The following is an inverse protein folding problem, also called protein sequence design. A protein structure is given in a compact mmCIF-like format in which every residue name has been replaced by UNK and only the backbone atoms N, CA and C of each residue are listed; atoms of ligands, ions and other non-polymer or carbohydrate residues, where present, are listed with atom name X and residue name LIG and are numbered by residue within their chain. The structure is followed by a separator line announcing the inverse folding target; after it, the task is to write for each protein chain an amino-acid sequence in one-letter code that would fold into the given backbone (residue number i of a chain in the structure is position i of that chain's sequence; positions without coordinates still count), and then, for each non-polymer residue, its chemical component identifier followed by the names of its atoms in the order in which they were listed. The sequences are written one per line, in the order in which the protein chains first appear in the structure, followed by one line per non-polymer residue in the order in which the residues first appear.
data_IF_030572361656
#
_entry.id   IF_030572361656
#
_cell.length_a   1.000
_cell.length_b   1.000
_cell.length_c   1.000
_cell.angle_alpha   90.00
_cell.angle_beta   90.00
_cell.angle_gamma   90.00
#
_symmetry.space_group_name_H-M   'P 1'
#
loop_
_entity.id
_entity.type
_entity.pdbx_description
1 polymer ?
#
# COMPACT_ATOMS: atom_id res chain seq x y z
N UNK A 1 -7.64 4.60 -22.14
CA UNK A 1 -8.01 5.33 -21.23
C UNK A 1 -7.31 5.31 -19.56
N UNK A 2 -6.11 4.62 -19.74
CA UNK A 2 -5.02 4.06 -18.16
C UNK A 2 -3.91 5.13 -18.76
N UNK A 3 -3.73 6.10 -19.55
CA UNK A 3 -2.79 6.75 -19.76
C UNK A 3 -3.02 8.41 -18.78
N UNK A 4 -4.29 8.72 -18.21
CA UNK A 4 -4.00 9.58 -17.90
C UNK A 4 -4.04 10.25 -16.41
N UNK A 5 -3.44 9.41 -15.55
CA UNK A 5 -3.77 9.00 -14.05
C UNK A 5 -1.97 9.39 -13.74
N UNK A 6 -1.31 8.21 -14.26
CA UNK A 6 0.24 8.41 -14.05
C UNK A 6 0.76 9.97 -14.80
N UNK A 7 0.10 10.24 -15.63
CA UNK A 7 0.34 11.83 -16.36
C UNK A 7 0.59 13.30 -15.18
N UNK A 8 -0.34 12.87 -13.92
CA UNK A 8 -0.46 14.01 -13.50
C UNK A 8 0.84 14.49 -12.22
N UNK A 9 0.53 12.89 -11.49
CA UNK A 9 1.64 12.63 -10.50
C UNK A 9 2.66 12.82 -11.04
N UNK A 10 3.55 12.43 -12.25
CA UNK A 10 4.59 12.43 -12.88
C UNK A 10 4.85 14.00 -13.22
N UNK A 11 4.16 14.58 -13.65
CA UNK A 11 4.43 15.96 -13.58
C UNK A 11 4.47 16.96 -12.58
N UNK A 12 3.34 16.52 -11.41
CA UNK A 12 3.97 17.04 -9.87
C UNK A 12 4.71 17.08 -9.51
N UNK A 13 5.51 15.78 -9.60
CA UNK A 13 6.64 15.19 -9.03
C UNK A 13 8.07 15.76 -9.96
N UNK A 14 7.59 16.19 -11.06
CA UNK A 14 8.28 17.02 -11.61
C UNK A 14 8.56 18.61 -11.33
N UNK A 15 7.58 19.01 -10.87
CA UNK A 15 7.53 20.32 -10.24
C UNK A 15 8.69 20.23 -8.86
N UNK A 16 8.11 18.95 -7.97
CA UNK A 16 8.98 19.41 -6.94
C UNK A 16 10.25 19.35 -6.62
N UNK A 17 10.92 18.29 -7.70
CA UNK A 17 12.58 18.31 -8.29
C UNK A 17 13.19 19.57 -8.91
N UNK A 18 12.19 20.15 -9.36
CA UNK A 18 12.51 21.18 -10.78
C UNK A 18 13.35 22.11 -9.77
N UNK A 19 13.33 22.40 -8.81
CA UNK A 19 14.52 23.27 -7.66
C UNK A 19 15.89 22.74 -7.49
N UNK A 20 15.91 21.50 -8.08
CA UNK A 20 17.55 20.84 -7.56
C UNK A 20 17.80 20.85 -8.88
N UNK A 21 19.09 21.21 -9.02
CA UNK A 21 20.48 21.21 -10.03
C UNK A 21 20.48 18.96 -9.96
N UNK A 22 21.12 18.72 -11.56
CA UNK A 22 21.49 17.57 -11.55
C UNK A 22 22.44 17.01 -10.79
N UNK A 23 23.62 17.49 -10.23
CA UNK A 23 24.31 17.37 -8.86
C UNK A 23 23.49 17.13 -7.54
N UNK A 24 22.91 18.10 -7.35
CA UNK A 24 22.30 18.29 -6.03
C UNK A 24 20.85 16.48 -5.97
N UNK A 25 20.43 16.63 -7.32
CA UNK A 25 19.46 16.10 -7.35
C UNK A 25 20.60 14.02 -7.24
N UNK A 26 21.61 14.11 -8.35
CA UNK A 26 22.15 12.67 -8.09
C UNK A 26 23.25 12.46 -6.17
N UNK A 27 23.48 13.99 -5.23
CA UNK A 27 23.69 13.52 -4.18
C UNK A 27 22.53 13.53 -3.06
N UNK A 28 21.43 13.97 -3.44
CA UNK A 28 20.07 13.43 -2.74
C UNK A 28 19.87 11.89 -2.57
N UNK A 29 19.72 11.57 -4.38
CA UNK A 29 19.36 10.12 -4.79
C UNK A 29 20.68 9.08 -4.50
N UNK A 30 21.93 9.49 -3.68
CA UNK A 30 23.02 8.50 -3.54
C UNK A 30 23.11 8.84 -1.77
N UNK A 31 22.03 9.57 -1.20
CA UNK A 31 21.81 9.61 0.79
C UNK A 31 20.89 9.28 0.53
N UNK A 32 19.57 8.75 -0.51
CA UNK A 32 18.38 7.87 0.18
C UNK A 32 18.59 6.50 0.03
N UNK A 33 19.76 6.42 -1.07
CA UNK A 33 19.82 4.42 -1.02
C UNK A 33 20.73 4.46 0.11
N UNK A 34 21.74 5.39 0.19
CA UNK A 34 22.65 4.81 2.00
C UNK A 34 21.69 4.62 3.05
N UNK A 35 20.56 5.80 3.16
CA UNK A 35 19.66 5.16 4.18
C UNK A 35 19.27 3.81 4.29
N UNK A 36 18.59 3.34 2.90
CA UNK A 36 18.20 2.21 2.77
C UNK A 36 19.36 1.00 3.62
N UNK A 37 20.43 1.27 2.76
CA UNK A 37 21.19 0.41 3.43
C UNK A 37 21.53 0.04 5.03
N UNK A 38 21.39 1.45 5.70
CA UNK A 38 21.86 1.65 6.91
C UNK A 38 20.05 0.78 7.93
N UNK A 39 19.26 1.66 7.23
CA UNK A 39 17.71 0.96 7.94
C UNK A 39 17.28 -0.61 7.47
N UNK A 40 18.51 -1.05 6.87
CA UNK A 40 17.86 -2.38 6.57
C UNK A 40 16.92 -2.22 5.47
N UNK A 41 16.59 -1.87 4.87
CA UNK A 41 14.89 -1.45 4.01
C UNK A 41 15.82 -2.03 2.16
N UNK A 42 16.22 -3.30 2.39
CA UNK A 42 16.64 -3.97 1.23
C UNK A 42 16.04 -5.04 0.59
N UNK A 43 15.92 -5.64 -0.47
CA UNK A 43 15.85 -6.83 -1.38
C UNK A 43 16.81 -7.64 -1.90
N UNK A 44 16.79 -9.02 -0.84
CA UNK A 44 18.27 -9.80 -2.20
C UNK A 44 17.66 -9.24 -3.77
N UNK A 45 19.07 -9.72 -4.06
CA UNK A 45 19.00 -9.18 -5.52
C UNK A 45 18.67 -10.72 -5.91
N UNK A 46 18.37 -11.08 -7.05
CA UNK A 46 17.43 -12.11 -7.55
C UNK A 46 17.96 -12.89 -9.01
N UNK A 47 19.65 -12.51 -9.14
CA UNK A 47 20.25 -12.83 -9.65
C UNK A 47 21.46 -13.77 -8.89
N UNK A 48 21.85 -13.14 -7.82
CA UNK A 48 22.31 -13.49 -6.83
C UNK A 48 22.30 -13.20 -5.53
N UNK A 49 21.79 -14.03 -4.74
CA UNK A 49 21.14 -13.84 -3.49
C UNK A 49 22.05 -13.82 -2.51
N UNK A 50 23.47 -14.06 -2.40
CA UNK A 50 24.15 -13.27 -1.82
C UNK A 50 24.59 -11.75 -1.74
N UNK A 51 23.58 -10.99 -2.25
CA UNK A 51 23.26 -9.72 -2.69
C UNK A 51 22.30 -9.22 -2.17
N UNK A 52 22.38 -8.15 -1.90
CA UNK A 52 21.48 -7.18 -1.34
C UNK A 52 21.07 -6.09 -2.02
N UNK A 53 20.04 -5.40 -2.55
CA UNK A 53 20.18 -4.12 -3.14
C UNK A 53 18.83 -3.30 -2.21
N UNK A 54 18.58 -1.59 -2.21
CA UNK A 54 17.44 -0.78 -1.82
C UNK A 54 16.23 -1.20 -2.57
N UNK A 55 15.28 -0.94 -1.63
CA UNK A 55 14.26 -1.01 -1.91
C UNK A 55 13.81 -0.38 -3.57
N UNK A 56 12.75 -0.24 -4.40
CA UNK A 56 12.27 1.02 -5.25
C UNK A 56 11.87 2.01 -3.96
N UNK A 57 12.56 3.05 -4.23
CA UNK A 57 12.06 3.82 -2.98
C UNK A 57 12.22 5.58 -3.71
N UNK A 58 10.77 6.14 -3.33
CA UNK A 58 10.80 7.52 -3.94
C UNK A 58 11.52 8.64 -3.35
N UNK A 59 11.94 9.62 -3.88
CA UNK A 59 12.83 10.47 -3.59
C UNK A 59 12.73 11.59 -2.22
N UNK A 60 11.56 11.93 -2.37
CA UNK A 60 10.60 12.55 -1.41
C UNK A 60 9.24 11.24 -1.34
N UNK A 61 8.78 12.09 -0.35
CA UNK A 61 7.11 11.41 0.13
C UNK A 61 6.06 12.46 -0.87
N UNK A 62 5.26 11.56 -0.81
CA UNK A 62 3.96 12.00 -2.21
C UNK A 62 3.02 12.60 -1.57
N UNK A 63 2.86 13.99 -2.00
CA UNK A 63 1.78 14.70 -1.76
C UNK A 63 0.53 13.85 -1.14
N UNK A 64 -0.22 13.93 -0.05
CA UNK A 64 -1.26 12.94 0.37
C UNK A 64 -2.36 14.30 1.05
N UNK A 65 -4.14 14.50 0.70
CA UNK A 65 -4.29 15.41 1.14
C UNK A 65 -5.01 15.22 2.52
N UNK A 66 -4.53 15.61 3.77
CA UNK A 66 -4.75 15.54 5.15
C UNK A 66 -6.42 14.92 5.42
N UNK A 67 -7.24 15.72 5.04
CA UNK A 67 -8.79 15.14 5.39
C UNK A 67 -8.73 13.74 4.84
N UNK A 68 -8.70 13.58 3.54
CA UNK A 68 -8.70 12.14 3.38
C UNK A 68 -7.60 11.35 4.02
N UNK A 69 -6.51 11.29 4.14
CA UNK A 69 -5.83 10.45 4.86
C UNK A 69 -6.30 10.44 6.22
N UNK A 70 -7.31 11.42 6.98
CA UNK A 70 -7.74 11.10 8.72
C UNK A 70 -9.22 10.33 8.57
N UNK A 71 -9.65 10.53 7.17
CA UNK A 71 -11.02 10.07 7.07
C UNK A 71 -10.12 8.18 6.67
N UNK A 72 -9.81 8.17 5.90
CA UNK A 72 -9.14 6.35 5.51
C UNK A 72 -8.36 5.85 6.91
N UNK A 73 -7.95 6.94 7.41
CA UNK A 73 -7.43 5.88 9.38
C UNK A 73 -8.36 5.83 10.19
N UNK A 74 -9.71 6.55 10.21
CA UNK A 74 -11.09 6.68 11.07
C UNK A 74 -11.50 4.80 10.89
N UNK A 75 -11.43 5.00 8.96
CA UNK A 75 -12.16 3.69 8.30
C UNK A 75 -11.53 2.57 8.55
N UNK A 76 -10.62 2.50 8.95
CA UNK A 76 -9.76 1.14 8.93
C UNK A 76 -10.50 0.02 9.86
N UNK A 77 -10.85 0.82 11.14
CA UNK A 77 -11.40 -0.04 12.16
C UNK A 77 -12.85 -0.67 11.71
N UNK A 78 -13.57 0.31 10.97
CA UNK A 78 -15.30 -0.21 10.22
C UNK A 78 -14.19 -1.27 8.99
N UNK A 79 -13.80 -1.19 8.62
CA UNK A 79 -13.33 -2.54 7.71
C UNK A 79 -13.01 -3.51 8.43
N UNK A 80 -11.88 -3.61 9.23
CA UNK A 80 -11.63 -4.72 9.78
C UNK A 80 -12.95 -5.31 10.42
N UNK A 81 -13.83 -4.55 11.18
CA UNK A 81 -14.99 -4.92 11.30
C UNK A 81 -16.25 -5.53 10.31
N UNK A 82 -16.47 -5.08 9.16
CA UNK A 82 -16.37 -5.52 8.77
C UNK A 82 -16.41 -6.94 7.72
N UNK A 83 -15.04 -6.92 7.22
CA UNK A 83 -14.44 -8.16 7.05
C UNK A 83 -14.32 -9.24 8.18
N UNK A 84 -14.04 -8.79 9.26
CA UNK A 84 -14.38 -9.83 10.29
C UNK A 84 -15.86 -10.56 10.61
N UNK A 85 -17.31 -9.67 9.98
CA UNK A 85 -18.39 -10.39 10.31
C UNK A 85 -18.68 -11.30 8.87
N UNK A 86 -18.03 -10.30 7.74
CA UNK A 86 -18.17 -10.93 6.08
C UNK A 86 -17.18 -12.66 6.14
N UNK A 87 -16.46 -12.71 6.87
CA UNK A 87 -15.37 -13.80 7.45
C UNK A 87 -16.47 -14.95 7.89
N UNK A 88 -16.87 -14.94 9.00
CA UNK A 88 -17.87 -15.85 9.77
C UNK A 88 -19.13 -16.23 9.36
N UNK A 89 -19.56 -15.37 8.05
CA UNK A 89 -20.75 -15.65 7.06
C UNK A 89 -20.09 -16.26 6.05
N UNK A 90 -20.28 -17.72 6.36
CA UNK A 90 -19.59 -19.03 5.29
C UNK A 90 -20.60 -19.48 3.96
N UNK A 91 -21.74 -19.26 4.75
CA UNK A 91 -22.71 -19.10 3.63
C UNK A 91 -23.05 -18.17 2.08
N UNK A 92 -22.35 -16.56 2.89
CA UNK A 92 -22.80 -15.60 2.38
C UNK A 92 -21.50 -15.47 1.67
N UNK A 93 -20.52 -15.96 1.86
CA UNK A 93 -19.14 -16.18 1.15
C UNK A 93 -19.10 -17.35 -0.17
N UNK A 94 -19.77 -18.43 0.19
CA UNK A 94 -19.86 -19.38 -0.48
C UNK A 94 -21.18 -18.98 -1.73
N UNK A 95 -21.93 -18.92 -1.10
CA UNK A 95 -23.26 -18.22 -2.57
C UNK A 95 -22.85 -17.08 -3.48
N UNK A 96 -21.80 -15.95 -2.81
CA UNK A 96 -20.96 -15.02 -3.12
C UNK A 96 -20.04 -15.64 -4.80
N UNK A 97 -19.23 -16.46 -4.16
CA UNK A 97 -18.41 -17.21 -5.00
C UNK A 97 -18.69 -18.35 -6.12
N UNK A 98 -20.30 -18.44 -6.20
CA UNK A 98 -20.56 -18.94 -6.63
C UNK A 98 -20.57 -18.98 -8.66
N UNK A 99 -20.56 -17.79 -9.31
CA UNK A 99 -19.53 -17.88 -10.32
C UNK A 99 -18.53 -18.32 -10.77
N UNK A 100 -17.81 -17.46 -9.98
CA UNK A 100 -15.61 -17.51 -9.98
C UNK A 100 -15.65 -19.02 -9.70
N UNK A 101 -16.10 -19.91 -8.65
CA UNK A 101 -15.57 -21.08 -8.77
C UNK A 101 -15.66 -22.42 -9.62
N UNK A 102 -16.73 -21.36 -10.72
CA UNK A 102 -17.14 -22.36 -11.86
C UNK A 102 -15.80 -22.05 -13.37
N UNK A 103 -15.22 -21.14 -12.75
CA UNK A 103 -14.34 -20.83 -13.65
C UNK A 103 -12.59 -20.99 -13.52
N UNK A 104 -12.44 -20.76 -11.86
CA UNK A 104 -10.98 -20.84 -11.31
C UNK A 104 -11.07 -21.79 -10.23
N UNK A 105 -9.70 -22.66 -10.70
CA UNK A 105 -9.96 -24.49 -9.64
C UNK A 105 -9.15 -23.85 -8.27
N UNK A 106 -8.69 -22.68 -8.45
CA UNK A 106 -7.73 -22.02 -7.23
C UNK A 106 -9.03 -21.35 -5.77
N UNK A 107 -9.88 -21.02 -6.77
CA UNK A 107 -11.08 -20.29 -5.56
C UNK A 107 -11.96 -21.64 -5.14
N UNK A 108 -12.24 -22.85 -6.29
CA UNK A 108 -12.94 -23.80 -6.17
C UNK A 108 -12.02 -24.97 -4.64
N UNK A 109 -11.20 -24.72 -4.53
CA UNK A 109 -10.53 -25.45 -3.43
C UNK A 109 -10.56 -24.75 -2.39
N UNK A 110 -10.45 -23.64 -2.37
CA UNK A 110 -10.51 -22.65 -1.54
C UNK A 110 -11.44 -22.79 -0.59
N UNK A 111 -12.86 -22.94 -1.53
CA UNK A 111 -14.58 -23.07 -0.59
C UNK A 111 -15.12 -24.26 -0.83
N UNK A 112 -14.30 -25.23 -1.16
CA UNK A 112 -14.03 -26.72 -0.54
C UNK A 112 -13.93 -26.75 1.03
N UNK A 113 -12.54 -26.18 1.36
CA UNK A 113 -12.30 -26.09 2.49
C UNK A 113 -12.83 -24.86 3.14
N UNK A 114 -13.31 -24.30 3.15
CA UNK A 114 -14.53 -23.64 3.51
C UNK A 114 -15.96 -24.71 4.49
N UNK A 115 -15.74 -25.22 2.85
CA UNK A 115 -17.34 -26.10 3.31
C UNK A 115 -17.20 -27.27 3.93
N UNK A 116 -15.85 -27.90 4.37
CA UNK A 116 -15.72 -29.00 5.54
C UNK A 116 -15.68 -28.71 6.67
N UNK A 117 -15.44 -27.15 6.90
CA UNK A 117 -15.48 -25.84 8.12
C UNK A 117 -16.44 -26.03 8.83
N UNK A 118 -17.92 -26.04 8.14
CA UNK A 118 -19.53 -25.62 8.42
C UNK A 118 -19.99 -26.52 9.47
N UNK A 119 -19.44 -28.01 9.76
CA UNK A 119 -19.86 -28.26 10.85
C UNK A 119 -18.27 -28.81 11.92
N UNK A 120 -17.88 -28.34 11.77
CA UNK A 120 -16.32 -28.14 12.38
C UNK A 120 -16.01 -27.51 13.95
N UNK A 121 -16.10 -27.68 15.06
CA UNK A 121 -15.85 -26.49 16.04
C UNK A 121 -14.69 -26.91 16.61
N UNK A 122 -14.27 -25.39 16.25
CA UNK A 122 -13.17 -24.99 16.38
C UNK A 122 -12.75 -25.08 18.23
N UNK A 123 -11.91 -25.40 18.09
CA UNK A 123 -11.08 -25.54 19.57
C UNK A 123 -10.43 -23.95 20.31
N UNK A 124 -10.33 -23.40 19.31
CA UNK A 124 -9.94 -21.58 19.29
C UNK A 124 -10.67 -20.98 18.18
N UNK A 125 -11.05 -19.56 19.69
CA UNK A 125 -12.35 -19.12 19.11
C UNK A 125 -11.53 -17.77 18.61
N UNK A 126 -10.38 -17.56 19.03
CA UNK A 126 -9.62 -16.30 18.82
C UNK A 126 -9.58 -16.56 17.31
N UNK A 127 -9.68 -14.96 16.54
CA UNK A 127 -9.47 -15.01 15.09
C UNK A 127 -8.73 -13.84 15.47
N UNK A 128 -7.09 -13.55 14.65
CA UNK A 128 -6.92 -12.19 14.46
C UNK A 128 -6.57 -11.94 12.93
N UNK A 129 -6.50 -10.76 12.02
CA UNK A 129 -6.47 -10.43 10.96
C UNK A 129 -5.25 -9.10 11.21
N UNK A 130 -4.29 -9.04 10.32
CA UNK A 130 -3.58 -8.14 9.60
C UNK A 130 -4.18 -7.66 8.45
N UNK A 131 -4.85 -6.83 8.48
CA UNK A 131 -5.63 -6.53 6.92
C UNK A 131 -4.90 -4.99 6.76
N UNK A 132 -4.75 -4.80 5.30
CA UNK A 132 -4.73 -3.49 4.61
C UNK A 132 -5.38 -3.39 3.57
N UNK A 133 -6.08 -2.22 3.79
CA UNK A 133 -6.79 -1.18 2.85
C UNK A 133 -6.27 -0.39 1.82
N UNK A 134 -6.11 -1.02 0.70
CA UNK A 134 -5.51 0.43 -0.76
C UNK A 134 -6.36 1.39 -0.95
N UNK A 135 -6.09 2.34 -0.93
CA UNK A 135 -6.81 3.27 -1.16
C UNK A 135 -5.96 4.51 -2.40
N UNK A 136 -6.71 4.78 -3.63
CA UNK A 136 -6.66 5.74 -4.76
C UNK A 136 -7.17 6.76 -4.27
N UNK A 137 -6.53 7.87 -4.84
CA UNK A 137 -6.95 9.62 -4.83
C UNK A 137 -7.72 9.75 -6.62
N UNK A 138 -8.77 10.19 -6.65
CA UNK A 138 -9.37 10.32 -7.94
C UNK A 138 -9.75 11.95 -7.81
N UNK A 139 -8.34 12.70 -8.11
CA UNK A 139 -8.71 14.19 -8.17
C UNK A 139 -9.15 14.59 -9.48
N UNK A 140 -10.36 15.03 -9.56
CA UNK A 140 -10.60 15.54 -10.65
C UNK A 140 -11.08 17.19 -10.21
N UNK A 141 -10.51 17.48 -9.36
CA UNK A 141 -11.19 18.85 -8.37
C UNK A 141 -10.97 19.86 -9.87
N UNK A 142 -12.31 20.74 -10.06
CA UNK A 142 -12.34 21.85 -10.98
C UNK A 142 -11.65 23.28 -10.16
N UNK A 143 -11.97 23.14 -8.79
CA UNK A 143 -11.40 24.09 -7.94
C UNK A 143 -10.07 23.93 -6.95
N UNK A 144 -9.55 24.85 -6.52
CA UNK A 144 -8.23 24.25 -5.44
C UNK A 144 -8.73 24.16 -3.95
N UNK A 145 -10.49 24.51 -3.78
CA UNK A 145 -11.11 24.55 -3.21
C UNK A 145 -11.87 23.19 -2.58
N UNK A 146 -11.95 22.54 -3.57
CA UNK A 146 -12.27 21.08 -3.46
C UNK A 146 -11.47 19.75 -2.68
N UNK A 147 -12.18 19.17 -2.35
CA UNK A 147 -11.36 17.97 -2.06
C UNK A 147 -11.42 16.93 -2.57
N UNK A 148 -10.86 16.50 -3.21
CA UNK A 148 -10.12 15.44 -3.80
C UNK A 148 -10.73 13.66 -3.65
N UNK A 149 -11.74 12.95 -4.44
CA UNK A 149 -12.53 11.93 -4.18
C UNK A 149 -11.16 10.65 -3.56
N UNK A 150 -12.33 9.73 -2.81
CA UNK A 150 -10.92 8.64 -2.68
C UNK A 150 -11.63 7.52 -2.94
N UNK A 151 -11.14 6.35 -3.46
CA UNK A 151 -11.83 5.27 -3.54
C UNK A 151 -10.77 3.94 -2.92
N UNK A 152 -11.42 3.38 -2.53
CA UNK A 152 -10.76 1.65 -1.65
C UNK A 152 -11.06 0.93 -3.39
N UNK A 153 -9.90 0.56 -3.28
CA UNK A 153 -8.96 0.05 -4.91
C UNK A 153 -9.15 -1.83 -4.26
N UNK A 154 -8.51 -2.12 -3.44
CA UNK A 154 -8.40 -3.47 -2.73
C UNK A 154 -8.06 -3.44 -1.28
N UNK A 155 -8.31 -4.64 -0.46
CA UNK A 155 -8.50 -5.40 0.79
C UNK A 155 -7.66 -6.35 0.82
N UNK A 156 -6.67 -6.67 1.61
CA UNK A 156 -5.40 -7.33 1.52
C UNK A 156 -5.62 -7.93 2.85
N UNK A 157 -6.38 -9.13 2.88
CA UNK A 157 -6.40 -10.01 4.25
C UNK A 157 -5.22 -10.94 4.47
N UNK A 158 -4.45 -11.35 3.74
CA UNK A 158 -3.36 -12.56 3.96
C UNK A 158 -2.04 -11.83 2.98
N UNK A 159 -1.21 -12.45 4.15
CA UNK A 159 0.52 -11.99 3.59
C UNK A 159 0.08 -10.61 3.22
N UNK A 160 -0.02 -9.75 4.01
CA UNK A 160 -0.13 -8.38 3.85
C UNK A 160 1.57 -7.86 4.05
N UNK A 161 2.50 -7.48 2.80
CA UNK A 161 3.62 -6.85 2.48
C UNK A 161 3.60 -5.26 3.02
N UNK A 162 4.85 -4.91 3.19
CA UNK A 162 5.16 -3.29 3.50
C UNK A 162 4.98 -2.87 4.79
N UNK A 163 4.51 -3.69 5.69
CA UNK A 163 4.30 -2.84 7.09
C UNK A 163 5.32 -2.39 7.76
N UNK A 164 6.32 -3.48 8.04
CA UNK A 164 7.52 -2.96 8.68
C UNK A 164 8.60 -2.09 7.67
N UNK A 165 8.50 -1.88 6.66
CA UNK A 165 9.27 -1.49 5.09
C UNK A 165 8.90 -0.21 5.51
N UNK A 166 7.18 0.46 5.33
CA UNK A 166 6.39 1.26 5.40
C UNK A 166 6.80 2.37 6.37
N UNK A 167 7.21 1.45 7.61
CA UNK A 167 7.07 2.76 8.77
C UNK A 167 8.62 3.51 8.82
N UNK A 168 9.90 2.62 8.31
CA UNK A 168 10.86 3.15 7.85
C UNK A 168 10.86 4.05 7.28
N UNK A 169 10.49 3.73 5.70
CA UNK A 169 10.54 5.11 5.19
C UNK A 169 10.29 6.56 5.28
N UNK A 170 9.36 6.52 6.66
CA UNK A 170 8.95 7.49 6.30
C UNK A 170 10.11 8.67 7.43
N UNK A 171 11.27 8.35 8.32
CA UNK A 171 12.07 7.99 8.99
C UNK A 171 13.17 8.75 7.95
N UNK A 172 13.42 7.56 6.76
CA UNK A 172 14.34 8.18 5.92
C UNK A 172 13.75 9.29 4.70
N UNK A 173 12.49 9.41 4.25
CA UNK A 173 12.16 10.62 3.90
C UNK A 173 12.34 11.72 4.52
N UNK A 174 11.77 11.86 6.02
CA UNK A 174 12.27 13.15 6.59
C UNK A 174 13.55 13.55 6.36
N UNK A 175 14.79 12.78 7.10
CA UNK A 175 15.91 12.84 6.74
C UNK A 175 16.70 13.63 5.67
N UNK A 176 15.95 13.09 4.13
CA UNK A 176 16.00 13.88 2.83
C UNK A 176 15.38 14.87 2.84
N UNK A 177 14.33 15.30 3.45
CA UNK A 177 13.68 16.77 3.16
C UNK A 177 14.39 17.74 4.11
N UNK A 178 14.97 17.09 5.34
CA UNK A 178 15.60 17.83 5.87
C UNK A 178 17.13 18.47 5.59
N UNK A 179 17.87 17.45 4.74
CA UNK A 179 19.31 17.57 4.14
C UNK A 179 18.84 18.67 2.66
N UNK A 180 17.77 17.99 2.20
CA UNK A 180 17.43 19.06 1.03
C UNK A 180 16.91 20.55 1.03
N UNK A 181 16.14 20.76 2.37
CA UNK A 181 16.25 21.87 2.52
C UNK A 181 17.38 22.56 2.97
N UNK A 182 18.35 22.02 3.45
CA UNK A 182 19.65 23.07 4.34
C UNK A 182 20.24 23.03 2.78
N UNK A 183 20.11 22.71 1.59
CA UNK A 183 21.10 23.33 0.23
C UNK A 183 20.33 24.62 0.14
N UNK A 184 19.18 25.08 0.86
CA UNK A 184 18.14 26.43 0.61
C UNK A 184 18.28 27.17 1.75
#
# INVERSE_FOLDING_TARGET
MLSTIRTKFEKDYAEYIKGFDPEELRELSTRIKRYCGIYGILFINKLDDKFYHHIPITLFPSPFPKEQFQKIRTLQSEVNMLLHRVSNDYEFIIKSLKNVRKMDEFTKKLAKILKQLNNYQFRQQIEAGIIRADYMIDDNRVSPKEIPKIYLIEYNTISVSFGAHGSQIQEIHDEILNFAGSMR
#
